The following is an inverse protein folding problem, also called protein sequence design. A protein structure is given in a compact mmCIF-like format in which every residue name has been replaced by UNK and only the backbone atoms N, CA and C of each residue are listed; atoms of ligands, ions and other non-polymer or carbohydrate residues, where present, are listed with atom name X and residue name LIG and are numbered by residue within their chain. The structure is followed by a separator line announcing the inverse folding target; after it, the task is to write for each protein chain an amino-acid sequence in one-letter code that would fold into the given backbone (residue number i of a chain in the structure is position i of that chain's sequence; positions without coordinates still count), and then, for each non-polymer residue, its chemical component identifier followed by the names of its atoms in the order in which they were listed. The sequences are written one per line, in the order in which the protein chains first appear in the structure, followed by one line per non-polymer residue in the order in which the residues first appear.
data_IF_559422428654
#
_entry.id   IF_559422428654
#
_cell.length_a   1.000
_cell.length_b   1.000
_cell.length_c   1.000
_cell.angle_alpha   90.00
_cell.angle_beta   90.00
_cell.angle_gamma   90.00
#
_symmetry.space_group_name_H-M   'P 1'
#
loop_
_entity.id
_entity.type
_entity.pdbx_description
1 polymer ?
#
# COMPACT_ATOMS: atom_id res chain seq x y z
N UNK A 1 -11.57 17.45 20.79
CA UNK A 1 -12.10 16.13 19.24
C UNK A 1 -11.91 14.72 20.54
N UNK A 2 -13.24 14.15 20.55
CA UNK A 2 -12.95 12.53 20.95
C UNK A 2 -13.02 11.79 19.89
N UNK A 3 -11.97 10.69 19.85
CA UNK A 3 -11.40 9.41 18.79
C UNK A 3 -11.76 8.25 19.43
N UNK A 4 -12.18 7.25 18.31
CA UNK A 4 -11.65 6.06 18.95
C UNK A 4 -10.46 5.59 18.60
N UNK A 5 -10.17 4.17 19.26
CA UNK A 5 -8.74 3.62 19.05
C UNK A 5 -9.22 1.85 19.09
N UNK A 6 -8.21 1.55 18.39
CA UNK A 6 -8.28 -0.16 17.97
C UNK A 6 -6.65 -0.17 18.81
N UNK A 7 -6.73 -1.36 19.59
CA UNK A 7 -5.52 -2.18 20.05
C UNK A 7 -5.50 -3.35 18.78
N UNK A 8 -4.90 -4.10 18.32
CA UNK A 8 -4.47 -5.21 17.54
C UNK A 8 -2.81 -5.62 18.46
N UNK A 9 -2.68 -6.56 19.18
CA UNK A 9 -1.56 -7.06 19.25
C UNK A 9 -1.79 -8.92 19.04
N UNK A 10 -0.70 -9.28 18.17
CA UNK A 10 -0.28 -10.78 17.59
C UNK A 10 -0.07 -11.40 19.10
N UNK A 11 -0.99 -12.80 19.33
CA UNK A 11 -1.13 -13.70 20.15
C UNK A 11 -0.70 -14.85 19.18
N UNK A 12 0.28 -15.95 20.46
CA UNK A 12 0.70 -17.36 19.63
C UNK A 12 1.35 -17.09 19.37
N UNK A 13 2.59 -16.08 18.69
CA UNK A 13 3.57 -15.95 17.95
C UNK A 13 4.87 -17.23 18.56
N UNK A 14 5.23 -17.47 17.50
CA UNK A 14 6.59 -18.35 17.46
C UNK A 14 7.43 -17.74 18.58
N UNK A 15 8.52 -18.95 19.10
CA UNK A 15 9.60 -18.52 19.91
C UNK A 15 10.81 -17.69 19.81
N UNK A 16 11.06 -17.64 18.45
CA UNK A 16 11.89 -16.87 17.18
C UNK A 16 11.62 -15.56 16.73
N UNK A 17 10.02 -14.86 16.89
CA UNK A 17 9.47 -13.73 17.06
C UNK A 17 9.93 -12.95 18.21
N UNK A 18 10.98 -11.96 17.86
CA UNK A 18 11.77 -11.48 18.81
C UNK A 18 10.72 -9.80 18.77
N UNK A 19 10.03 -9.57 18.30
CA UNK A 19 9.12 -8.21 18.18
C UNK A 19 7.84 -8.82 17.43
N UNK A 20 6.77 -9.34 18.27
CA UNK A 20 5.39 -9.39 17.78
C UNK A 20 4.68 -8.16 17.32
N UNK A 21 3.64 -8.64 16.15
CA UNK A 21 3.34 -7.30 15.97
C UNK A 21 2.14 -6.30 17.16
N UNK A 22 2.32 -5.24 17.25
CA UNK A 22 1.77 -4.45 18.23
C UNK A 22 1.35 -3.32 17.65
N UNK A 23 -0.13 -3.02 17.35
CA UNK A 23 -0.54 -1.50 16.84
C UNK A 23 -1.71 -0.58 17.68
N UNK A 24 -1.81 0.12 17.39
CA UNK A 24 -2.31 1.60 17.95
C UNK A 24 -3.01 2.33 16.56
N UNK A 25 -4.22 1.74 16.33
CA UNK A 25 -5.06 2.71 15.25
C UNK A 25 -5.99 3.80 16.34
N UNK A 26 -5.96 5.39 15.89
CA UNK A 26 -6.95 5.65 16.01
C UNK A 26 -7.60 6.21 14.58
N UNK A 27 -8.48 6.53 14.78
CA UNK A 27 -9.98 6.57 14.18
C UNK A 27 -10.68 7.45 14.57
N UNK A 28 -11.03 8.11 13.22
CA UNK A 28 -12.66 9.52 13.85
C UNK A 28 -13.54 8.62 13.27
N UNK A 29 -13.81 7.30 12.56
CA UNK A 29 -14.84 6.19 12.70
C UNK A 29 -15.13 5.37 13.47
N UNK A 30 -16.45 5.28 13.71
CA UNK A 30 -16.91 4.63 14.59
C UNK A 30 -16.43 2.75 14.89
N UNK A 31 -16.44 2.54 16.50
CA UNK A 31 -15.92 1.09 16.16
C UNK A 31 -16.85 1.35 17.54
N UNK A 32 -17.49 0.88 17.77
CA UNK A 32 -18.56 -0.23 19.12
C UNK A 32 -18.43 -1.73 19.33
N UNK A 33 -17.98 -2.41 18.10
CA UNK A 33 -18.10 -3.95 17.85
C UNK A 33 -16.95 -4.12 17.75
N UNK A 34 -16.54 -5.50 17.44
CA UNK A 34 -15.52 -6.51 17.36
C UNK A 34 -15.28 -6.21 15.81
N UNK A 35 -16.45 -6.61 15.32
CA UNK A 35 -16.70 -6.74 13.56
C UNK A 35 -16.49 -5.09 12.58
N UNK A 36 -16.21 -4.14 13.79
CA UNK A 36 -16.18 -2.67 13.42
C UNK A 36 -14.64 -2.65 13.12
N UNK A 37 -14.30 -2.96 14.93
CA UNK A 37 -12.96 -3.17 15.22
C UNK A 37 -12.02 -4.21 13.53
N UNK A 38 -12.09 -5.34 13.36
CA UNK A 38 -11.34 -5.95 12.71
C UNK A 38 -11.54 -5.65 11.35
N UNK A 39 -12.82 -4.82 10.61
CA UNK A 39 -12.97 -3.69 9.31
C UNK A 39 -11.96 -2.99 9.32
N UNK A 40 -11.55 -2.39 10.25
CA UNK A 40 -10.56 -1.03 10.12
C UNK A 40 -9.08 -1.44 10.27
N UNK A 41 -9.00 -2.44 10.83
CA UNK A 41 -7.59 -3.18 10.81
C UNK A 41 -7.28 -3.76 9.43
N UNK A 42 -8.07 -4.65 9.00
CA UNK A 42 -8.21 -5.34 7.46
C UNK A 42 -8.07 -3.72 6.54
N UNK A 43 -8.34 -2.50 6.88
CA UNK A 43 -8.30 -1.40 5.99
C UNK A 43 -6.86 -1.18 6.19
N UNK A 44 -6.30 -1.00 7.49
CA UNK A 44 -5.30 -0.29 8.01
C UNK A 44 -4.22 -1.11 7.17
N UNK A 45 -4.00 -2.94 7.55
CA UNK A 45 -3.30 -3.82 7.16
C UNK A 45 -3.12 -4.06 5.07
N UNK A 46 -3.69 -2.64 4.62
CA UNK A 46 -3.58 -2.33 3.08
C UNK A 46 -2.81 -1.36 3.00
N UNK A 47 -2.05 -0.62 3.92
CA UNK A 47 -1.45 0.43 4.15
C UNK A 47 -0.12 0.67 3.44
N UNK A 48 0.22 -1.08 3.40
CA UNK A 48 1.67 -1.17 2.76
C UNK A 48 1.68 -1.23 1.49
N UNK A 49 0.53 -1.03 0.52
CA UNK A 49 0.71 -1.27 -0.72
C UNK A 49 1.08 0.30 -1.46
N UNK A 50 1.40 1.14 -0.66
CA UNK A 50 1.84 2.62 -0.85
C UNK A 50 2.82 2.46 -1.22
N UNK A 51 3.93 1.50 0.07
CA UNK A 51 5.79 1.51 -0.50
C UNK A 51 6.39 0.75 -1.48
N UNK A 52 5.05 -0.64 -1.91
CA UNK A 52 5.04 -0.90 -3.04
C UNK A 52 5.26 -0.07 -4.62
N UNK A 53 4.06 0.74 -4.44
CA UNK A 53 3.84 1.69 -5.24
C UNK A 53 4.98 2.86 -5.46
N UNK A 54 5.92 3.38 -3.87
CA UNK A 54 6.73 3.75 -3.97
C UNK A 54 7.98 3.35 -4.74
N UNK A 55 7.82 2.12 -4.29
CA UNK A 55 9.39 0.81 -4.83
C UNK A 55 9.22 0.87 -6.13
N UNK A 56 8.30 0.86 -6.94
CA UNK A 56 7.86 0.66 -8.23
C UNK A 56 7.83 1.69 -8.89
N UNK A 57 8.00 3.13 -8.29
CA UNK A 57 8.30 4.08 -9.06
C UNK A 57 9.63 4.61 -8.92
N UNK A 58 10.37 4.57 -7.92
CA UNK A 58 11.97 4.57 -7.95
C UNK A 58 12.77 3.62 -8.99
N UNK A 59 12.39 2.43 -8.11
CA UNK A 59 12.87 1.46 -8.58
C UNK A 59 12.78 0.47 -9.68
N UNK A 60 11.66 0.40 -10.45
CA UNK A 60 10.88 -0.22 -11.55
C UNK A 60 10.71 0.70 -12.48
N UNK A 61 10.37 2.29 -12.51
CA UNK A 61 10.18 3.54 -13.10
C UNK A 61 11.39 4.27 -13.34
N UNK A 62 12.79 3.87 -12.38
CA UNK A 62 13.59 5.28 -12.45
C UNK A 62 13.89 6.00 -12.38
N UNK A 63 13.27 6.95 -11.44
CA UNK A 63 12.72 8.63 -11.22
C UNK A 63 14.30 9.07 -10.90
N UNK A 64 14.27 8.26 -10.33
CA UNK A 64 15.99 9.22 -9.29
C UNK A 64 17.02 8.77 -10.00
N UNK A 65 17.04 8.25 -11.39
CA UNK A 65 18.45 7.99 -12.15
C UNK A 65 18.44 9.38 -13.01
N UNK A 66 16.98 9.87 -13.38
CA UNK A 66 16.73 10.97 -14.50
C UNK A 66 17.61 12.25 -14.19
N UNK A 67 18.46 12.66 -15.32
CA UNK A 67 19.50 13.95 -15.43
C UNK A 67 18.92 14.73 -16.04
N UNK A 68 17.60 15.62 -15.97
CA UNK A 68 16.97 16.44 -16.50
C UNK A 68 17.77 17.94 -15.99
N UNK A 69 17.98 18.62 -17.32
CA UNK A 69 19.20 20.00 -16.66
C UNK A 69 18.55 21.21 -16.18
N UNK A 70 16.86 20.91 -16.16
CA UNK A 70 15.45 21.71 -15.98
C UNK A 70 14.73 20.98 -14.98
N UNK A 71 14.61 21.54 -13.19
CA UNK A 71 13.39 21.03 -12.71
C UNK A 71 11.93 20.87 -13.26
N UNK A 72 11.77 21.98 -13.93
CA UNK A 72 10.75 22.16 -14.81
C UNK A 72 10.08 21.19 -15.92
N UNK A 73 10.87 20.56 -16.24
CA UNK A 73 11.11 19.36 -16.83
C UNK A 73 10.85 17.62 -16.46
N UNK A 74 11.15 17.59 -14.95
CA UNK A 74 11.24 16.94 -14.10
C UNK A 74 9.69 16.71 -13.87
N UNK A 75 8.61 17.56 -13.35
CA UNK A 75 7.58 17.61 -12.89
C UNK A 75 6.15 17.09 -13.91
N UNK A 76 5.94 17.21 -15.57
CA UNK A 76 5.64 16.34 -16.35
C UNK A 76 6.00 14.89 -16.59
N UNK A 77 7.41 14.74 -16.42
CA UNK A 77 7.80 12.91 -16.91
C UNK A 77 7.42 12.15 -15.32
N UNK A 78 7.24 13.02 -14.05
CA UNK A 78 6.82 12.39 -12.93
C UNK A 78 5.51 11.92 -13.08
N UNK A 79 4.86 13.24 -13.62
CA UNK A 79 3.39 12.90 -14.14
C UNK A 79 3.00 11.24 -14.78
N UNK A 80 3.76 11.39 -15.34
CA UNK A 80 3.80 9.97 -16.65
C UNK A 80 3.66 8.61 -15.88
N UNK A 81 5.44 8.93 -15.01
CA UNK A 81 5.57 7.80 -14.28
C UNK A 81 4.79 7.07 -13.19
N UNK A 82 4.04 8.29 -12.32
CA UNK A 82 3.02 8.33 -11.43
C UNK A 82 1.97 7.23 -11.77
N UNK A 83 1.32 7.59 -13.35
CA UNK A 83 0.65 6.79 -14.11
C UNK A 83 1.10 5.30 -14.41
N UNK A 84 2.05 4.93 -15.26
CA UNK A 84 2.83 3.95 -15.36
C UNK A 84 3.05 2.68 -14.00
N UNK A 85 3.94 3.34 -13.26
CA UNK A 85 3.62 2.87 -11.96
C UNK A 85 2.56 2.53 -11.12
N UNK A 86 1.25 2.81 -11.26
CA UNK A 86 -0.02 2.68 -10.77
C UNK A 86 -0.14 1.12 -11.62
N UNK A 87 -0.50 1.42 -12.97
CA UNK A 87 -0.36 0.42 -13.93
C UNK A 87 0.08 -0.98 -13.45
N UNK A 88 1.62 -0.85 -13.00
CA UNK A 88 2.55 -1.77 -13.10
C UNK A 88 2.16 -2.40 -11.53
N UNK A 89 2.19 -1.88 -10.93
CA UNK A 89 1.34 -2.32 -9.39
C UNK A 89 0.00 -2.55 -9.52
N UNK A 90 -0.98 -2.52 -10.28
CA UNK A 90 -2.23 -2.71 -10.68
C UNK A 90 -2.32 -4.05 -10.94
N UNK A 91 -1.39 -4.09 -12.13
CA UNK A 91 -1.26 -5.32 -13.02
C UNK A 91 -1.16 -6.80 -12.48
N UNK A 92 0.13 -6.21 -11.73
CA UNK A 92 1.39 -6.97 -10.35
C UNK A 92 -0.09 -7.77 -9.39
N UNK A 93 -0.63 -6.82 -8.94
CA UNK A 93 -2.43 -7.47 -8.31
C UNK A 93 -2.74 -8.55 -8.95
N UNK A 94 -3.49 -8.04 -9.67
CA UNK A 94 -4.30 -8.73 -10.68
C UNK A 94 -3.48 -9.96 -11.38
N UNK A 95 -2.58 -10.30 -11.23
CA UNK A 95 -2.03 -11.22 -12.03
C UNK A 95 -2.29 -12.38 -10.74
N UNK A 96 -2.28 -12.04 -9.16
CA UNK A 96 -2.04 -12.88 -7.99
C UNK A 96 -3.90 -13.11 -7.89
N UNK A 97 -4.68 -12.08 -7.82
CA UNK A 97 -6.07 -11.99 -7.69
C UNK A 97 -6.37 -12.95 -8.44
N UNK A 98 -6.35 -12.56 -9.79
CA UNK A 98 -7.29 -13.33 -10.64
C UNK A 98 -5.98 -14.08 -11.70
N UNK A 99 -5.70 -14.99 -11.92
CA UNK A 99 -4.35 -15.42 -12.97
C UNK A 99 -5.11 -16.44 -13.75
N UNK A 100 -6.15 -16.76 -14.09
CA UNK A 100 -6.41 -17.24 -14.84
C UNK A 100 -7.22 -16.68 -16.05
N UNK A 101 -7.66 -15.59 -15.82
CA UNK A 101 -8.27 -14.75 -16.97
C UNK A 101 -7.13 -13.98 -18.43
N UNK A 102 -7.70 -14.10 -19.29
CA UNK A 102 -7.23 -13.88 -20.14
C UNK A 102 -6.17 -12.22 -19.74
N UNK A 103 -5.18 -12.05 -20.65
CA UNK A 103 -4.26 -10.66 -20.70
C UNK A 103 -4.85 -9.56 -21.38
N UNK A 104 -5.89 -9.75 -22.64
CA UNK A 104 -6.98 -9.22 -23.15
C UNK A 104 -8.13 -8.85 -22.61
N UNK A 105 -8.92 -9.00 -20.65
CA UNK A 105 -9.56 -8.27 -20.14
C UNK A 105 -8.62 -6.82 -19.26
N UNK A 106 -7.37 -6.65 -19.41
CA UNK A 106 -6.72 -5.81 -18.74
C UNK A 106 -5.81 -5.08 -19.77
N UNK A 107 -5.77 -5.16 -20.87
CA UNK A 107 -5.15 -4.44 -21.98
C UNK A 107 -5.91 -4.20 -22.90
#
# INVERSE_FOLDING_TARGET
MTLWAIAAIEVNYAPEVEEPIEWLLLTTLVVETFEQATEKLSWYAKRWGIEVYHRTLKSGCKIEERQFGKVERLEPCLAIDLVVAWRIFHLTKLGREVPNVPCTVFF
#
